data_IF_464993855632
#
_entry.id   IF_464993855632
#
_cell.length_a   1.000
_cell.length_b   1.000
_cell.length_c   1.000
_cell.angle_alpha   90.00
_cell.angle_beta   90.00
_cell.angle_gamma   90.00
#
_symmetry.space_group_name_H-M   'P 1'
#
loop_
_entity.id
_entity.type
_entity.pdbx_description
1 polymer ?
#
# COMPACT_ATOMS: atom_id res chain seq x y z
N UNK A 1 -16.63 16.10 12.44
CA UNK A 1 -16.13 15.50 11.37
C UNK A 1 -16.73 14.01 11.56
N UNK A 2 -16.94 13.77 10.31
CA UNK A 2 -16.96 12.41 9.37
C UNK A 2 -15.99 12.17 8.65
N UNK A 3 -15.68 10.87 9.06
CA UNK A 3 -14.66 10.28 8.30
C UNK A 3 -14.85 9.06 7.72
N UNK A 4 -14.56 8.41 5.94
CA UNK A 4 -15.05 7.32 5.57
C UNK A 4 -13.45 7.06 4.72
N UNK A 5 -12.66 5.61 5.38
CA UNK A 5 -11.53 5.32 4.80
C UNK A 5 -11.65 4.32 3.73
N UNK A 6 -10.87 4.39 2.22
CA UNK A 6 -11.28 2.99 1.68
C UNK A 6 -9.82 2.66 1.02
N UNK A 7 -9.54 1.68 0.71
CA UNK A 7 -8.37 0.75 -0.02
C UNK A 7 -8.61 0.07 -1.35
N UNK A 8 -7.47 0.81 -2.32
CA UNK A 8 -8.27 -0.67 -3.41
C UNK A 8 -6.72 -1.05 -4.31
N UNK A 9 -6.39 -2.23 -4.60
CA UNK A 9 -5.50 -2.52 -4.82
C UNK A 9 -5.35 -2.29 -6.66
N UNK A 10 -3.59 -2.39 -6.54
CA UNK A 10 -3.83 -2.76 -8.27
C UNK A 10 -4.58 -3.40 -9.12
N UNK A 11 -4.95 -3.79 -10.21
CA UNK A 11 -5.79 -5.01 -10.93
C UNK A 11 -4.90 -6.34 -11.09
N UNK A 12 -3.59 -5.92 -10.94
CA UNK A 12 -3.25 -7.41 -11.28
C UNK A 12 -2.64 -8.00 -10.20
N UNK A 13 -3.10 -7.59 -8.78
CA UNK A 13 -2.60 -7.75 -7.57
C UNK A 13 -3.69 -8.52 -6.05
N UNK A 14 -3.57 -8.66 -5.60
CA UNK A 14 -4.62 -9.19 -4.31
C UNK A 14 -4.33 -8.24 -3.71
N UNK A 15 -5.41 -7.83 -2.80
CA UNK A 15 -6.04 -6.89 -1.68
C UNK A 15 -4.78 -6.50 -0.32
N UNK A 16 -4.23 -8.09 -0.05
CA UNK A 16 -3.20 -8.08 0.81
C UNK A 16 -1.70 -7.46 0.10
N UNK A 17 -1.74 -7.47 -1.20
CA UNK A 17 -0.05 -7.53 -2.06
C UNK A 17 -0.25 -5.45 -1.91
N UNK A 18 -1.24 -4.94 -1.43
CA UNK A 18 -1.55 -3.08 -2.00
C UNK A 18 -0.38 -2.65 -0.52
N UNK A 19 0.43 -2.02 -1.07
CA UNK A 19 1.25 -1.37 -1.16
C UNK A 19 1.28 0.29 -0.12
N UNK A 20 -0.33 0.97 -0.73
CA UNK A 20 -1.19 2.07 0.46
C UNK A 20 -1.42 1.43 2.00
N UNK A 21 -1.21 2.29 2.18
CA UNK A 21 -2.08 2.56 4.08
C UNK A 21 -2.40 3.63 4.18
N UNK A 22 -3.18 3.52 5.02
CA UNK A 22 -4.11 4.77 6.01
C UNK A 22 -4.21 4.59 7.63
N UNK A 23 -4.37 5.23 8.23
CA UNK A 23 -4.73 5.30 9.60
C UNK A 23 -5.03 6.57 10.20
N UNK A 24 -7.31 6.50 10.91
CA UNK A 24 -7.93 7.33 11.18
C UNK A 24 -7.77 6.82 12.70
N UNK A 25 -7.30 8.21 13.50
CA UNK A 25 -7.66 7.98 14.76
C UNK A 25 -8.59 9.48 15.54
N UNK A 26 -9.23 8.40 16.49
CA UNK A 26 -10.45 10.07 16.53
C UNK A 26 -9.95 10.23 18.06
N UNK A 27 -8.90 9.87 18.71
CA UNK A 27 -8.72 10.76 19.97
C UNK A 27 -7.71 11.89 19.85
N UNK A 28 -6.96 11.50 18.79
CA UNK A 28 -5.76 12.64 18.43
C UNK A 28 -6.15 13.16 17.13
N UNK A 29 -7.17 13.14 16.63
CA UNK A 29 -8.21 13.78 15.43
C UNK A 29 -7.25 13.78 14.33
N UNK A 30 -6.71 12.74 14.06
CA UNK A 30 -5.60 12.56 13.02
C UNK A 30 -5.79 11.81 12.30
N UNK A 31 -5.60 12.15 10.96
CA UNK A 31 -5.76 10.89 9.64
C UNK A 31 -4.93 11.11 8.99
N UNK A 32 -3.86 9.97 8.55
CA UNK A 32 -2.95 9.62 7.49
C UNK A 32 -3.07 8.60 6.79
N UNK A 33 -2.14 8.72 5.53
CA UNK A 33 -2.22 8.38 4.56
C UNK A 33 -0.86 8.21 3.66
N UNK A 34 -0.36 6.96 3.70
CA UNK A 34 0.83 6.82 2.87
C UNK A 34 1.00 5.82 1.29
N UNK A 35 1.61 5.97 0.67
CA UNK A 35 1.79 5.31 -0.29
C UNK A 35 3.07 4.87 -0.73
N UNK A 36 2.77 3.21 -0.25
CA UNK A 36 4.52 2.46 -0.13
C UNK A 36 5.07 2.45 -1.91
N UNK A 37 6.43 2.70 -1.79
CA UNK A 37 7.17 2.68 -2.71
C UNK A 37 7.41 1.41 -3.35
N UNK A 38 6.70 0.53 -4.57
CA UNK A 38 6.78 -0.74 -5.02
C UNK A 38 8.64 -1.14 -5.29
N UNK A 39 9.26 -0.47 -5.78
CA UNK A 39 10.73 -1.11 -5.76
C UNK A 39 11.40 -1.09 -4.24
N UNK A 40 11.06 -0.76 -3.44
CA UNK A 40 11.75 -0.49 -1.91
C UNK A 40 11.28 -1.81 -0.75
N UNK A 41 11.60 -2.23 0.14
CA UNK A 41 11.82 -3.14 0.73
C UNK A 41 10.73 -3.06 1.69
N UNK A 42 9.45 -3.87 2.07
CA UNK A 42 8.43 -4.10 2.86
C UNK A 42 7.37 -3.06 2.83
N UNK A 43 7.48 -1.96 1.44
CA UNK A 43 6.82 -0.69 1.80
C UNK A 43 5.42 -0.53 2.41
N UNK A 44 4.56 -1.02 1.91
CA UNK A 44 3.72 -1.61 2.84
C UNK A 44 3.72 -0.99 4.37
N UNK A 45 4.36 -2.01 5.04
CA UNK A 45 4.68 -1.93 6.71
C UNK A 45 5.82 -0.69 6.91
N UNK A 46 6.21 -0.29 6.40
CA UNK A 46 7.06 1.25 6.16
C UNK A 46 5.59 2.38 6.52
N UNK A 47 4.90 2.32 5.07
CA UNK A 47 3.84 3.18 5.28
C UNK A 47 2.89 3.27 6.32
N UNK A 48 2.10 2.24 6.98
CA UNK A 48 1.66 1.87 7.95
C UNK A 48 2.20 2.08 9.14
N UNK A 49 3.38 2.00 9.65
CA UNK A 49 4.23 2.28 10.69
C UNK A 49 4.21 3.98 10.96
N UNK A 50 4.47 4.45 9.99
CA UNK A 50 4.36 6.17 9.80
C UNK A 50 2.84 6.24 9.88
N UNK A 51 1.71 5.63 9.47
CA UNK A 51 0.61 6.63 9.65
C UNK A 51 0.03 6.29 10.84
N UNK A 52 0.42 5.15 11.37
CA UNK A 52 0.37 5.00 12.98
C UNK A 52 1.10 5.84 13.93
N UNK A 53 2.06 6.08 13.62
CA UNK A 53 3.17 6.80 14.88
C UNK A 53 2.44 8.32 14.86
N UNK A 54 2.41 9.11 13.28
CA UNK A 54 1.66 9.95 13.32
C UNK A 54 0.64 10.11 14.11
N UNK A 55 -0.61 9.28 13.63
CA UNK A 55 -2.34 8.97 13.94
C UNK A 55 -2.23 8.73 15.20
N UNK A 56 -1.47 8.17 16.26
CA UNK A 56 -1.78 7.84 17.43
C UNK A 56 -0.86 8.45 18.41
N UNK A 57 -0.09 9.70 17.98
CA UNK A 57 0.64 10.39 18.68
C UNK A 57 0.01 11.42 19.76
N UNK A 58 -0.15 11.39 20.94
CA UNK A 58 -0.28 12.69 22.01
C UNK A 58 0.51 13.25 21.86
N UNK A 59 1.71 13.19 21.25
CA UNK A 59 2.92 14.06 22.06
C UNK A 59 3.24 14.94 20.33
N UNK A 60 2.57 15.12 19.61
CA UNK A 60 2.42 15.94 18.27
C UNK A 60 3.54 15.31 17.48
N UNK A 61 3.71 14.23 17.58
CA UNK A 61 5.01 13.82 16.39
C UNK A 61 4.01 14.05 14.94
N UNK A 62 4.89 14.27 14.13
CA UNK A 62 4.81 14.36 12.69
C UNK A 62 6.41 13.78 12.08
N UNK A 63 5.98 12.97 10.99
CA UNK A 63 7.45 12.87 10.30
C UNK A 63 8.85 14.24 9.49
N UNK A 64 9.44 13.53 9.39
CA UNK A 64 10.75 14.85 9.00
C UNK A 64 11.57 13.66 8.58
N UNK A 65 12.37 14.23 7.93
CA UNK A 65 13.96 12.74 7.14
C UNK A 65 14.66 12.49 8.60
N UNK A 66 14.78 13.65 9.71
CA UNK A 66 15.07 13.04 11.29
C UNK A 66 14.35 11.99 11.84
N UNK A 67 13.47 12.57 12.37
CA UNK A 67 12.60 12.00 13.04
C UNK A 67 12.02 10.42 12.52
N UNK A 68 11.27 10.56 11.10
CA UNK A 68 11.31 8.93 11.30
C UNK A 68 12.24 7.66 11.44
N UNK A 69 13.53 8.13 11.65
CA UNK A 69 14.39 7.09 11.92
C UNK A 69 14.80 6.99 13.47
N UNK A 70 13.84 7.99 14.72
CA UNK A 70 13.61 7.30 15.69
C UNK A 70 12.31 6.07 15.76
N UNK A 71 11.96 5.57 14.52
CA UNK A 71 11.47 4.71 14.16
C UNK A 71 11.88 3.24 13.93
N UNK A 72 13.41 3.57 13.74
CA UNK A 72 14.39 2.55 13.51
C UNK A 72 14.68 1.39 14.64
N UNK A 73 13.80 1.54 15.74
CA UNK A 73 13.75 0.49 16.82
C UNK A 73 12.93 -0.82 16.52
N UNK A 74 11.40 0.11 16.03
CA UNK A 74 9.79 -0.42 15.66
C UNK A 74 10.08 -1.36 14.36
N UNK A 75 10.72 -0.85 13.31
CA UNK A 75 11.06 -0.90 11.78
C UNK A 75 11.58 -2.55 11.90
N UNK A 76 13.04 -2.40 12.91
CA UNK A 76 13.99 -3.42 12.74
C UNK A 76 13.11 -4.73 13.68
N UNK A 77 12.43 -4.44 14.34
CA UNK A 77 11.35 -5.55 15.09
C UNK A 77 10.47 -6.35 14.10
N UNK A 78 9.89 -5.34 13.37
CA UNK A 78 8.56 -5.51 12.65
C UNK A 78 9.07 -6.21 11.40
N UNK A 79 10.37 -6.33 10.61
CA UNK A 79 10.64 -6.80 9.62
C UNK A 79 11.06 -8.47 10.27
N UNK A 80 11.91 -8.50 11.23
CA UNK A 80 11.98 -9.72 12.19
C UNK A 80 10.54 -10.58 12.06
N UNK A 81 10.35 -9.93 12.79
CA UNK A 81 8.65 -10.61 12.96
C UNK A 81 8.10 -11.31 11.52
N UNK A 82 7.90 -10.08 10.65
CA UNK A 82 7.89 -10.52 8.98
C UNK A 82 8.57 -12.13 8.31
N UNK A 83 10.06 -11.73 9.05
CA UNK A 83 10.91 -12.74 8.04
C UNK A 83 10.08 -14.50 9.35
N UNK A 84 10.27 -14.36 10.84
CA UNK A 84 9.64 -15.32 11.32
C UNK A 84 8.50 -15.67 11.03
N UNK A 85 7.41 -14.79 10.73
CA UNK A 85 6.15 -15.67 10.12
C UNK A 85 6.23 -16.23 8.45
N UNK A 86 6.67 -15.69 8.05
CA UNK A 86 7.56 -16.12 6.40
C UNK A 86 7.78 -17.41 6.54
N UNK A 87 8.80 -17.82 7.44
CA UNK A 87 9.48 -18.86 7.72
C UNK A 87 8.70 -19.92 8.51
N UNK A 88 7.26 -19.72 9.72
CA UNK A 88 6.64 -20.33 9.97
C UNK A 88 5.60 -20.37 8.86
N UNK A 89 5.16 -20.52 8.24
CA UNK A 89 4.55 -20.60 6.74
C UNK A 89 4.88 -21.73 5.86
N UNK A 90 6.38 -21.85 6.03
CA UNK A 90 7.12 -22.21 5.07
C UNK A 90 7.25 -21.99 3.63
N UNK A 91 7.35 -20.64 4.04
CA UNK A 91 7.80 -19.56 2.77
C UNK A 91 9.03 -20.34 1.96
N UNK A 92 9.35 -21.08 0.92
CA UNK A 92 10.74 -21.60 0.62
C UNK A 92 11.67 -19.90 0.42
N UNK A 93 11.21 -19.08 0.19
CA UNK A 93 11.62 -17.81 0.20
C UNK A 93 11.72 -17.03 1.40
N UNK A 94 11.99 -17.30 2.55
CA UNK A 94 11.92 -16.65 3.63
C UNK A 94 13.23 -16.28 3.53
N UNK A 95 14.75 -17.15 3.11
CA UNK A 95 15.62 -16.93 3.39
C UNK A 95 15.92 -15.59 2.21
N UNK A 96 15.32 -15.34 1.55
CA UNK A 96 15.18 -13.89 0.83
C UNK A 96 15.03 -12.71 2.01
N UNK A 97 14.18 -12.66 2.32
CA UNK A 97 13.86 -11.80 3.33
C UNK A 97 14.95 -11.44 4.53
N UNK A 98 15.29 -12.70 5.08
CA UNK A 98 17.01 -12.63 5.69
C UNK A 98 17.50 -11.95 5.15
N UNK A 99 17.82 -11.93 4.31
CA UNK A 99 19.23 -11.57 3.25
C UNK A 99 18.70 -9.98 3.41
N UNK A 100 17.71 -9.62 2.66
CA UNK A 100 17.11 -8.42 2.62
C UNK A 100 17.86 -7.73 3.84
N UNK A 101 17.29 -7.90 4.75
CA UNK A 101 17.32 -7.34 5.96
C UNK A 101 18.98 -7.17 6.85
N UNK A 102 19.53 -7.85 6.39
CA UNK A 102 21.06 -8.42 6.80
C UNK A 102 22.12 -7.26 5.68
N UNK A 103 21.52 -7.08 4.47
CA UNK A 103 21.89 -6.10 3.43
C UNK A 103 21.28 -4.71 3.90
N UNK A 104 20.50 -4.46 4.85
CA UNK A 104 19.67 -3.12 5.18
C UNK A 104 19.05 -2.74 4.44
N UNK A 105 18.50 -3.31 3.07
CA UNK A 105 17.52 -2.79 2.41
C UNK A 105 16.48 -1.70 3.06
N UNK A 106 16.08 -0.57 2.78
CA UNK A 106 15.37 0.35 3.34
C UNK A 106 13.94 0.06 2.47
N UNK A 107 13.13 0.35 3.32
CA UNK A 107 11.59 0.25 2.61
C UNK A 107 11.23 2.25 2.73
N UNK A 108 10.67 2.66 1.82
CA UNK A 108 10.43 3.91 1.09
C UNK A 108 8.89 4.67 1.34
N UNK A 109 7.98 5.49 1.46
CA UNK A 109 6.93 5.53 0.96
C UNK A 109 6.99 7.44 0.77
N UNK A 110 5.83 7.85 0.40
CA UNK A 110 5.25 8.72 0.10
C UNK A 110 4.43 9.36 1.52
N UNK A 111 3.58 10.18 1.94
CA UNK A 111 2.77 10.76 3.12
C UNK A 111 2.20 11.52 3.09
N UNK A 112 0.99 11.96 3.16
CA UNK A 112 -0.39 12.93 3.93
C UNK A 112 -0.74 12.41 5.14
N UNK A 113 -0.69 13.37 6.24
CA UNK A 113 -1.44 13.49 7.42
C UNK A 113 -1.99 14.85 7.64
N UNK A 114 -2.90 14.72 8.31
CA UNK A 114 -3.62 15.97 9.13
C UNK A 114 -3.92 16.10 10.29
N UNK A 115 -4.10 16.63 11.49
CA UNK A 115 -3.89 16.53 12.79
C UNK A 115 -5.62 18.22 12.93
N UNK A 116 -6.25 17.64 13.41
CA UNK A 116 -7.33 18.94 13.21
C UNK A 116 -7.17 19.42 14.70
N UNK A 117 -6.99 20.71 14.93
CA UNK A 117 -6.60 21.64 15.61
C UNK A 117 -8.22 22.36 16.34
N UNK A 118 -9.15 22.26 15.72
CA UNK A 118 -10.24 22.57 16.13
C UNK A 118 -11.57 22.39 14.89
N UNK A 119 -12.35 22.41 14.66
CA UNK A 119 -13.65 22.39 13.40
C UNK A 119 -13.43 23.19 12.23
N UNK A 120 -12.60 24.51 12.73
CA UNK A 120 -12.44 25.47 11.62
C UNK A 120 -10.96 25.24 11.04
N UNK A 121 -10.02 24.85 11.91
CA UNK A 121 -8.57 24.67 11.50
C UNK A 121 -8.28 22.97 11.87
N UNK A 122 -7.02 23.07 10.95
CA UNK A 122 -6.64 21.71 10.61
C UNK A 122 -4.78 22.14 10.74
N UNK A 123 -3.75 21.34 10.58
CA UNK A 123 -2.49 21.43 10.32
C UNK A 123 -2.23 20.20 9.63
N UNK A 124 -1.28 20.11 8.74
CA UNK A 124 -1.25 19.42 7.45
C UNK A 124 0.48 18.98 7.34
N UNK A 125 0.62 17.59 6.93
CA UNK A 125 2.32 17.50 7.02
C UNK A 125 2.57 16.55 5.57
N UNK A 126 2.92 17.06 4.76
CA UNK A 126 3.02 15.95 3.01
C UNK A 126 4.61 16.37 2.36
N UNK A 127 4.41 15.08 2.15
CA UNK A 127 5.93 14.71 2.06
C UNK A 127 5.41 13.85 0.63
N UNK A 128 5.70 13.86 -0.99
CA UNK A 128 5.62 12.91 -1.96
C UNK A 128 4.46 13.58 -3.03
N UNK A 129 4.08 12.76 -3.68
CA UNK A 129 2.67 13.09 -4.45
C UNK A 129 1.24 12.29 -3.83
N UNK A 130 1.18 11.74 -2.78
CA UNK A 130 0.29 11.49 -2.22
C UNK A 130 -0.26 13.09 -1.73
N UNK A 131 -1.48 13.35 -1.55
CA UNK A 131 -2.12 15.06 -1.81
C UNK A 131 -3.36 14.91 -0.59
N UNK A 132 -3.74 16.11 -0.01
CA UNK A 132 -4.31 16.40 0.66
C UNK A 132 -5.32 17.49 -0.49
N UNK A 133 -6.54 16.82 -0.76
CA UNK A 133 -7.72 18.02 -1.82
C UNK A 133 -8.58 18.69 -0.79
N UNK A 134 -8.96 19.57 -1.41
CA UNK A 134 -10.05 20.46 -0.43
C UNK A 134 -11.04 21.30 -1.68
N UNK A 135 -12.09 20.41 -1.58
CA UNK A 135 -13.50 20.93 -2.62
C UNK A 135 -14.05 21.98 -1.15
N UNK A 136 -13.59 23.05 -1.52
CA UNK A 136 -14.53 24.74 -1.25
C UNK A 136 -15.74 24.73 -1.68
N UNK A 137 -17.07 24.66 -0.66
CA UNK A 137 -18.20 24.96 -0.82
C UNK A 137 -18.70 23.78 -1.93
N UNK A 138 -18.15 22.66 -2.29
CA UNK A 138 -18.41 21.67 -3.20
C UNK A 138 -17.84 21.39 -4.83
N UNK A 139 -16.88 22.43 -4.42
CA UNK A 139 -15.92 22.67 -5.48
C UNK A 139 -14.26 22.69 -5.50
N UNK A 140 -13.85 22.45 -6.18
CA UNK A 140 -12.11 22.22 -6.73
C UNK A 140 -11.75 23.10 -7.49
N UNK A 141 -11.72 24.61 -7.03
CA UNK A 141 -11.75 25.84 -7.86
C UNK A 141 -10.58 25.94 -8.52
N UNK A 142 -8.88 25.49 -8.22
CA UNK A 142 -7.91 25.22 -9.33
C UNK A 142 -7.05 24.01 -8.92
N UNK A 143 -6.05 24.11 -9.02
CA UNK A 143 -4.55 22.60 -9.09
C UNK A 143 -4.34 23.18 -7.44
N UNK A 144 -4.50 24.41 -7.05
CA UNK A 144 -3.78 25.34 -5.70
C UNK A 144 -4.59 24.65 -4.52
N UNK A 145 -5.80 24.36 -4.86
CA UNK A 145 -6.85 23.24 -3.71
C UNK A 145 -6.09 21.77 -3.96
N UNK A 146 -5.39 21.34 -4.76
CA UNK A 146 -4.21 20.20 -4.17
C UNK A 146 -3.08 20.34 -3.55
N UNK A 147 -2.93 19.66 -2.17
CA UNK A 147 -1.66 20.14 -1.04
C UNK A 147 -0.54 18.93 -1.64
N UNK A 148 0.00 19.20 -2.57
CA UNK A 148 1.15 17.88 -2.20
C UNK A 148 2.54 18.20 -2.83
N UNK A 149 3.63 17.74 -2.46
CA UNK A 149 5.32 18.41 -2.57
C UNK A 149 5.89 18.21 -4.23
N UNK A 150 4.92 17.27 -4.97
CA UNK A 150 5.30 16.41 -6.23
C UNK A 150 4.40 17.19 -6.76
N UNK A 151 3.05 18.58 -6.71
CA UNK A 151 2.05 18.58 -7.85
C UNK A 151 2.42 19.15 -8.73
N UNK A 152 2.03 18.11 -10.13
CA UNK A 152 2.14 18.33 -11.42
C UNK A 152 3.45 17.94 -11.92
N UNK A 153 4.28 16.68 -11.18
CA UNK A 153 4.77 16.31 -11.29
C UNK A 153 4.75 14.87 -11.14
N UNK A 154 3.73 14.03 -11.31
CA UNK A 154 3.32 12.89 -10.84
C UNK A 154 3.85 11.42 -11.81
N UNK A 155 5.80 11.29 -11.39
CA UNK A 155 6.28 10.70 -11.84
C UNK A 155 6.66 9.75 -10.96
N UNK A 156 7.72 8.61 -11.36
CA UNK A 156 7.78 6.97 -11.09
C UNK A 156 8.88 7.51 -9.67
N UNK A 157 9.33 8.92 -9.12
CA UNK A 157 10.41 9.46 -8.30
C UNK A 157 9.70 10.46 -6.94
N UNK A 158 8.65 10.27 -6.94
CA UNK A 158 8.57 11.45 -5.88
C UNK A 158 9.40 11.63 -4.95
N UNK A 159 9.17 12.48 -4.11
CA UNK A 159 9.82 12.86 -2.80
C UNK A 159 9.26 11.74 -2.02
N UNK A 160 10.22 10.92 -1.06
CA UNK A 160 9.79 10.02 -0.09
C UNK A 160 10.52 10.25 1.63
N UNK A 161 10.01 9.51 2.22
CA UNK A 161 10.21 8.88 4.22
C UNK A 161 11.05 7.69 3.45
N UNK A 162 12.64 7.61 3.79
CA UNK A 162 13.13 6.13 3.70
C UNK A 162 13.43 5.74 5.10
N UNK A 163 13.51 4.47 5.57
CA UNK A 163 13.17 4.07 6.82
C UNK A 163 14.82 3.74 6.98
N UNK A 164 16.06 3.98 6.41
CA UNK A 164 17.45 4.02 6.25
C UNK A 164 18.00 5.10 6.54
N UNK A 165 18.27 5.64 7.89
CA UNK A 165 19.31 7.08 7.74
C UNK A 165 19.84 7.29 7.02
N UNK A 166 21.06 6.33 6.62
CA UNK A 166 22.08 6.47 5.46
C UNK A 166 21.98 6.54 4.02
N UNK A 167 21.00 6.99 3.49
CA UNK A 167 20.26 7.18 2.44
C UNK A 167 19.45 8.14 2.67
N UNK A 168 18.37 8.74 3.25
CA UNK A 168 18.16 10.10 4.21
C UNK A 168 16.59 10.30 3.68
N UNK A 169 16.22 9.35 2.27
CA UNK A 169 14.55 10.10 1.50
C UNK A 169 15.26 11.39 0.85
N UNK A 170 13.96 11.86 0.64
CA UNK A 170 14.06 12.94 -0.68
C UNK A 170 13.41 13.50 -1.13
N UNK A 171 13.38 14.91 -1.15
CA UNK A 171 12.45 16.01 -0.95
C UNK A 171 12.34 17.10 0.59
N UNK A 172 11.63 18.08 0.97
CA UNK A 172 11.29 18.68 1.84
C UNK A 172 10.01 18.11 2.31
N UNK A 173 9.29 18.22 3.34
CA UNK A 173 8.50 17.58 3.71
C UNK A 173 7.49 19.07 3.95
N UNK A 174 6.48 19.84 3.66
CA UNK A 174 5.64 20.58 4.03
C UNK A 174 4.94 20.25 5.60
N UNK A 175 5.19 21.24 6.17
CA UNK A 175 3.92 21.19 7.29
C UNK A 175 3.61 22.63 7.65
N UNK A 176 2.26 23.12 7.98
CA UNK A 176 1.48 24.20 7.62
C UNK A 176 0.34 23.87 8.04
N UNK A 177 -0.88 24.93 8.50
CA UNK A 177 -1.86 25.19 9.22
C UNK A 177 -3.09 25.98 7.98
N UNK A 178 -3.79 25.45 8.08
CA UNK A 178 -5.16 25.91 6.81
C UNK A 178 -6.22 25.72 7.71
N UNK A 179 -7.10 26.99 7.32
CA UNK A 179 -8.57 26.93 8.01
C UNK A 179 -9.51 25.89 6.91
N UNK A 180 -10.25 25.60 7.29
CA UNK A 180 -11.76 25.18 6.99
C UNK A 180 -12.78 25.34 7.07
N UNK A 181 -13.60 24.90 6.33
CA UNK A 181 -15.34 25.65 7.39
C UNK A 181 -15.94 23.94 6.91
N UNK A 182 -17.71 24.00 7.61
CA UNK A 182 -18.51 23.02 7.76
C UNK A 182 -18.61 22.56 6.09
N UNK A 183 -18.44 23.27 5.42
CA UNK A 183 -18.90 23.20 3.52
C UNK A 183 -18.00 22.62 3.05
N UNK A 184 -16.63 22.64 3.43
CA UNK A 184 -15.45 22.19 2.49
C UNK A 184 -15.48 20.58 2.79
N UNK A 185 -15.18 20.03 1.86
CA UNK A 185 -14.96 18.06 1.89
C UNK A 185 -13.25 17.86 1.82
N UNK A 186 -12.91 17.34 2.15
CA UNK A 186 -11.28 17.19 2.00
C UNK A 186 -11.21 16.08 1.90
N UNK A 187 -10.04 15.42 0.77
CA UNK A 187 -10.02 13.92 0.40
C UNK A 187 -8.53 13.81 0.93
N UNK A 188 -8.10 13.27 1.81
CA UNK A 188 -6.45 12.47 1.31
C UNK A 188 -6.44 11.43 0.57
N UNK A 189 -5.64 11.04 -0.18
CA UNK A 189 -5.35 10.24 -1.55
C UNK A 189 -4.14 10.34 -1.66
N UNK A 190 -3.73 8.86 -2.01
CA UNK A 190 -2.52 8.68 -3.12
C UNK A 190 -2.57 9.01 -4.59
N UNK A 191 -1.44 8.63 -5.23
CA UNK A 191 -0.99 9.39 -6.50
C UNK A 191 -2.12 9.11 -7.83
N UNK A 192 -3.04 8.36 -7.80
CA UNK A 192 -3.88 7.55 -8.79
C UNK A 192 -4.87 8.75 -8.75
N UNK A 193 -5.24 9.10 -7.70
CA UNK A 193 -5.98 10.73 -7.18
C UNK A 193 -5.69 11.51 -7.73
N UNK A 194 -4.14 12.22 -6.97
CA UNK A 194 -3.79 13.28 -7.01
C UNK A 194 -3.92 13.69 -8.18
N UNK A 195 -3.25 12.06 -9.14
CA UNK A 195 -3.17 12.92 -10.68
C UNK A 195 -4.40 12.91 -11.57
N UNK A 196 -5.13 12.34 -11.16
CA UNK A 196 -6.46 12.29 -11.69
C UNK A 196 -7.12 13.68 -11.66
N UNK A 197 -7.13 13.90 -10.18
CA UNK A 197 -7.76 15.44 -10.16
C UNK A 197 -6.84 16.70 -10.22
N UNK A 198 -5.78 16.66 -10.26
CA UNK A 198 -5.07 17.20 -10.84
C UNK A 198 -4.95 18.08 -12.02
N UNK A 199 -4.90 16.77 -12.96
CA UNK A 199 -5.46 16.81 -14.28
C UNK A 199 -6.90 17.54 -15.05
N UNK A 200 -7.94 17.03 -13.84
CA UNK A 200 -9.03 17.67 -14.01
C UNK A 200 -9.11 19.32 -13.66
N UNK A 201 -8.66 19.27 -12.91
CA UNK A 201 -8.34 20.88 -12.22
C UNK A 201 -7.88 21.76 -12.99
N UNK A 202 -6.91 21.60 -13.81
CA UNK A 202 -5.88 22.25 -14.51
C UNK A 202 -6.58 22.27 -15.64
N UNK A 203 -7.37 21.13 -16.64
CA UNK A 203 -8.55 21.25 -17.92
C UNK A 203 -9.49 22.35 -17.62
N UNK A 204 -9.60 22.78 -16.25
CA UNK A 204 -10.62 23.97 -16.17
C UNK A 204 -12.26 23.03 -16.09
N UNK A 205 -12.27 21.47 -15.86
CA UNK A 205 -13.33 20.77 -15.46
C UNK A 205 -14.17 20.83 -14.15
N UNK A 206 -15.42 21.00 -13.95
CA UNK A 206 -16.07 21.01 -12.72
C UNK A 206 -16.03 19.30 -12.20
N UNK A 207 -15.18 19.32 -11.19
CA UNK A 207 -15.34 18.26 -10.37
C UNK A 207 -16.12 17.97 -9.40
N UNK A 208 -17.36 18.48 -9.16
CA UNK A 208 -18.53 18.20 -8.45
C UNK A 208 -19.21 17.17 -8.53
N UNK A 209 -19.18 16.44 -9.84
CA UNK A 209 -19.58 15.30 -10.12
C UNK A 209 -18.69 14.03 -9.27
N UNK A 210 -17.64 14.24 -9.50
CA UNK A 210 -16.95 13.08 -8.64
C UNK A 210 -16.45 13.37 -6.92
N UNK A 211 -16.73 14.76 -7.09
CA UNK A 211 -17.34 14.87 -5.31
C UNK A 211 -18.14 14.17 -4.89
N UNK A 212 -19.26 13.85 -5.64
CA UNK A 212 -20.77 13.29 -5.37
C UNK A 212 -20.71 12.10 -5.51
N UNK A 213 -19.77 11.41 -6.44
CA UNK A 213 -19.90 9.90 -6.45
C UNK A 213 -19.26 9.48 -5.11
N UNK A 214 -17.93 10.35 -4.64
CA UNK A 214 -16.99 10.48 -3.75
C UNK A 214 -17.84 10.46 -2.19
N UNK A 215 -18.94 10.79 -1.93
CA UNK A 215 -19.40 11.25 -0.75
C UNK A 215 -20.66 9.94 -0.63
N UNK A 216 -20.69 9.53 -1.67
CA UNK A 216 -21.81 7.89 -1.86
C UNK A 216 -21.15 7.17 -1.49
N UNK A 217 -20.32 6.69 -1.14
CA UNK A 217 -19.57 5.99 -1.10
C UNK A 217 -19.83 5.24 0.55
N UNK A 218 -20.50 4.29 0.68
CA UNK A 218 -20.55 3.40 1.46
C UNK A 218 -20.18 1.91 1.93
N UNK A 219 -19.69 1.56 1.24
CA UNK A 219 -19.04 0.04 1.18
C UNK A 219 -17.43 -0.06 0.17
N UNK A 220 -17.24 -1.13 0.70
CA UNK A 220 -15.80 -1.32 0.05
C UNK A 220 -16.02 -1.72 -1.71
N UNK A 221 -17.09 -2.84 -1.76
CA UNK A 221 -17.61 -2.79 -2.96
C UNK A 221 -18.32 -1.57 -3.81
N UNK A 222 -18.91 -0.51 -3.53
CA UNK A 222 -18.80 0.82 -4.09
C UNK A 222 -17.28 1.69 -4.40
N UNK A 223 -16.46 1.36 -3.72
CA UNK A 223 -15.55 1.91 -4.09
C UNK A 223 -14.16 1.50 -5.08
N UNK A 224 -14.62 0.13 -4.59
CA UNK A 224 -14.08 -0.63 -6.05
C UNK A 224 -14.29 -0.23 -7.38
N UNK A 225 -15.65 -0.57 -7.28
CA UNK A 225 -16.47 0.18 -8.80
C UNK A 225 -16.45 1.51 -8.86
N UNK A 226 -16.60 2.26 -8.32
CA UNK A 226 -15.77 3.70 -8.40
C UNK A 226 -14.23 3.41 -9.08
N UNK A 227 -13.41 3.53 -8.46
CA UNK A 227 -12.31 3.19 -8.97
C UNK A 227 -12.19 2.59 -10.34
N UNK A 228 -12.65 1.69 -10.35
CA UNK A 228 -12.84 1.04 -12.00
C UNK A 228 -13.60 2.01 -13.00
N UNK A 229 -14.28 2.73 -12.83
CA UNK A 229 -14.88 3.38 -13.28
C UNK A 229 -13.99 4.71 -14.06
N UNK A 230 -13.34 5.36 -12.56
CA UNK A 230 -12.42 6.34 -13.15
C UNK A 230 -11.03 5.47 -13.91
N UNK A 231 -10.81 4.53 -13.61
CA UNK A 231 -9.32 4.08 -14.48
C UNK A 231 -10.16 3.97 -15.69
N UNK A 232 -11.00 3.50 -16.08
CA UNK A 232 -11.17 3.40 -17.31
C UNK A 232 -11.68 4.87 -17.89
N UNK A 233 -11.95 5.97 -17.36
CA UNK A 233 -11.51 7.59 -17.54
C UNK A 233 -10.41 7.94 -17.53
N UNK A 234 -9.56 7.45 -17.08
CA UNK A 234 -8.00 7.49 -17.59
C UNK A 234 -7.47 8.03 -16.18
N UNK A 235 -7.52 7.65 -15.14
CA UNK A 235 -7.30 7.43 -14.24
C UNK A 235 -5.81 6.25 -13.74
N UNK A 236 -4.78 6.45 -13.49
CA UNK A 236 -3.71 5.32 -13.40
C UNK A 236 -4.41 4.10 -12.63
N UNK A 237 -3.52 3.00 -13.00
CA UNK A 237 -3.86 1.41 -12.41
C UNK A 237 -2.94 1.33 -11.73
N UNK A 238 -2.82 2.00 -10.44
CA UNK A 238 -2.05 2.04 -9.63
C UNK A 238 -3.10 1.13 -8.06
N UNK A 239 -2.78 0.94 -7.05
CA UNK A 239 -3.24 0.90 -5.76
C UNK A 239 -3.30 2.52 -4.94
N UNK A 240 -4.86 2.39 -4.74
CA UNK A 240 -5.67 3.46 -4.58
C UNK A 240 -6.17 3.73 -3.48
N UNK A 241 -5.92 4.85 -2.93
CA UNK A 241 -6.29 4.94 -1.34
C UNK A 241 -6.95 6.14 -1.15
N UNK A 242 -7.94 6.13 -0.53
CA UNK A 242 -9.10 7.69 -0.60
C UNK A 242 -9.97 7.50 0.79
N UNK A 243 -9.21 8.76 1.61
CA UNK A 243 -10.43 9.50 2.50
C UNK A 243 -10.88 10.04 2.62
N UNK A 244 -12.04 10.27 2.84
CA UNK A 244 -12.65 11.05 2.72
C UNK A 244 -13.12 11.84 4.10
N UNK A 245 -12.62 13.13 4.07
CA UNK A 245 -13.37 13.76 5.48
C UNK A 245 -14.74 15.11 5.22
N UNK A 246 -15.57 15.01 5.66
CA UNK A 246 -16.92 15.70 5.93
C UNK A 246 -16.35 16.55 7.02
N UNK A 247 -16.13 17.78 7.31
CA UNK A 247 -16.25 18.68 8.26
C UNK A 247 -17.76 19.23 8.73
N UNK A 248 -18.03 19.28 10.16
CA UNK A 248 -19.33 19.69 10.48
C UNK A 248 -19.18 20.12 11.45
N UNK A 249 -19.83 20.73 12.97
CA UNK A 249 -19.65 22.05 13.58
C UNK A 249 -18.96 21.38 15.13
N UNK A 250 -19.10 19.54 14.84
CA UNK A 250 -18.63 19.30 15.95
C UNK A 250 -16.91 19.23 16.41
N UNK A 251 -16.34 19.58 17.48
CA UNK A 251 -14.85 18.98 17.46
C UNK A 251 -14.17 17.63 17.66
N UNK A 252 -15.39 16.51 17.60
CA UNK A 252 -15.00 15.44 17.35
C UNK A 252 -14.99 14.75 15.53
N UNK A 253 -13.94 13.64 15.88
CA UNK A 253 -14.55 12.91 14.25
C UNK A 253 -14.93 11.65 14.88
N UNK A 254 -15.96 11.42 14.01
CA UNK A 254 -16.27 9.79 13.45
C UNK A 254 -16.53 8.85 12.60
N UNK A 255 -15.58 8.18 12.31
CA UNK A 255 -15.94 7.18 11.41
C UNK A 255 -16.95 6.23 11.11
N UNK A 256 -17.43 6.98 9.71
CA UNK A 256 -18.69 6.20 9.22
C UNK A 256 -18.00 4.54 8.60
N UNK A 257 -16.98 5.01 7.94
CA UNK A 257 -16.85 3.77 6.86
C UNK A 257 -15.01 3.45 7.10
N UNK A 258 -14.29 2.40 7.39
CA UNK A 258 -13.26 2.22 7.12
C UNK A 258 -12.79 0.74 6.43
N UNK A 259 -11.91 0.45 5.58
CA UNK A 259 -12.24 -0.53 4.93
C UNK A 259 -10.41 -1.25 5.87
N UNK A 260 -10.57 -2.69 5.66
CA UNK A 260 -9.89 -3.23 7.10
C UNK A 260 -8.35 -3.31 6.42
N UNK A 261 -7.74 -2.98 7.53
CA UNK A 261 -5.71 -2.95 7.10
C UNK A 261 -5.53 -4.06 6.91
N UNK A 262 -5.07 -4.41 5.17
CA UNK A 262 -4.54 -5.73 4.75
C UNK A 262 -3.10 -5.89 6.20
N UNK A 263 -2.29 -5.20 6.25
CA UNK A 263 -1.34 -5.33 7.66
C UNK A 263 -1.42 -5.77 9.06
N UNK A 264 -2.88 -5.30 9.53
CA UNK A 264 -3.11 -5.60 10.46
C UNK A 264 -2.67 -6.83 11.65
N UNK A 265 -2.90 -7.71 10.69
CA UNK A 265 -2.15 -9.33 11.54
C UNK A 265 -0.75 -9.33 12.01
N UNK A 266 -0.01 -8.39 11.20
CA UNK A 266 1.70 -8.19 12.06
C UNK A 266 1.69 -7.43 13.32
N UNK A 267 0.87 -6.34 13.26
CA UNK A 267 0.66 -5.83 14.19
C UNK A 267 0.05 -6.37 15.87
N UNK A 268 -0.71 -7.19 15.29
CA UNK A 268 -1.81 -8.01 16.47
C UNK A 268 -1.07 -8.94 16.63
N UNK A 269 -0.74 -9.42 18.06
CA UNK A 269 0.30 -10.69 18.83
C UNK A 269 -1.13 -11.65 19.01
N UNK A 270 -1.64 -12.15 17.61
CA UNK A 270 -2.36 -13.03 17.83
C UNK A 270 -2.00 -14.75 18.81
N UNK A 271 -0.74 -14.65 19.28
CA UNK A 271 -0.26 -15.49 19.93
C UNK A 271 -0.83 -15.58 21.16
N UNK A 272 -1.53 -14.63 22.09
CA UNK A 272 -2.23 -14.34 22.97
C UNK A 272 -3.99 -15.19 22.78
N UNK A 273 -4.39 -15.13 21.65
CA UNK A 273 -5.53 -15.08 21.48
C UNK A 273 -5.74 -16.03 20.90
N UNK A 274 -5.11 -17.03 20.67
CA UNK A 274 -4.43 -18.64 20.24
C UNK A 274 -4.89 -19.38 21.68
N UNK A 275 -3.55 -19.16 22.56
CA UNK A 275 -3.64 -20.04 23.88
C UNK A 275 -4.50 -20.04 24.32
N UNK A 276 -5.64 -18.16 24.82
CA UNK A 276 -7.25 -18.44 25.62
C UNK A 276 -8.20 -19.63 24.87
N UNK A 277 -8.18 -19.73 22.97
CA UNK A 277 -9.01 -20.89 22.70
C UNK A 277 -8.79 -21.80 22.85
N UNK A 278 -7.31 -22.45 22.29
CA UNK A 278 -7.16 -23.82 23.35
C UNK A 278 -6.99 -24.21 25.00
N UNK A 279 -7.10 -23.28 25.22
CA UNK A 279 -7.57 -23.90 26.85
C UNK A 279 -8.75 -23.92 27.57
N UNK A 280 -9.95 -23.23 26.60
CA UNK A 280 -11.60 -23.58 26.76
C UNK A 280 -11.70 -24.83 25.98
N UNK A 281 -11.29 -25.39 24.86
CA UNK A 281 -11.47 -26.81 24.27
C UNK A 281 -10.45 -28.38 24.16
N UNK A 282 -10.83 -28.58 25.83
CA UNK A 282 -10.49 -29.87 26.36
C UNK A 282 -11.47 -30.90 26.23
N UNK A 283 -12.21 -31.79 25.26
CA UNK A 283 -12.68 -32.72 24.86
C UNK A 283 -11.80 -34.13 25.75
N UNK A 284 -12.18 -34.53 26.96
CA UNK A 284 -11.96 -35.94 27.34
C UNK A 284 -12.22 -36.76 26.37
N UNK A 285 -10.79 -37.80 25.84
CA UNK A 285 -11.27 -39.13 25.65
C UNK A 285 -11.69 -39.48 24.07
N UNK A 286 -10.44 -40.78 23.41
CA UNK A 286 -10.75 -41.73 23.28
C UNK A 286 -10.12 -41.40 21.40
N UNK A 287 -9.26 -42.21 21.23
CA UNK A 287 -9.18 -43.63 20.43
C UNK A 287 -8.72 -43.09 18.72
N UNK A 288 -7.45 -43.78 18.43
CA UNK A 288 -6.96 -44.18 17.25
C UNK A 288 -8.00 -44.41 16.18
N UNK A 289 -7.39 -43.84 14.58
CA UNK A 289 -7.30 -44.54 13.85
C UNK A 289 -6.96 -44.02 12.76
N UNK A 290 -6.26 -43.99 12.33
CA UNK A 290 -5.35 -44.50 10.62
C UNK A 290 -5.30 -43.16 10.09
N UNK A 291 -3.87 -43.30 9.44
CA UNK A 291 -3.07 -42.43 8.16
C UNK A 291 -3.89 -42.93 6.83
N UNK A 292 -4.50 -42.57 6.43
CA UNK A 292 -4.25 -42.45 4.83
C UNK A 292 -3.44 -41.97 4.04
N UNK A 293 -2.77 -42.34 3.22
CA UNK A 293 -1.70 -41.78 2.57
C UNK A 293 -2.82 -41.33 1.01
N UNK A 294 -2.73 -40.22 1.07
CA UNK A 294 -3.08 -39.46 -0.11
C UNK A 294 -1.74 -38.91 -1.36
N UNK A 295 -1.42 -39.88 -1.56
CA UNK A 295 -0.31 -39.55 -2.75
C UNK A 295 -0.56 -39.24 -4.28
N UNK A 296 -1.15 -37.82 -4.39
CA UNK A 296 -1.46 -37.04 -5.48
C UNK A 296 0.09 -37.18 -6.31
N UNK A 297 0.23 -37.64 -7.19
CA UNK A 297 1.60 -37.60 -8.08
C UNK A 297 1.30 -36.07 -8.48
N UNK A 298 2.59 -35.46 -7.84
CA UNK A 298 3.24 -33.66 -8.52
C UNK A 298 3.87 -34.46 -9.74
N UNK A 299 3.64 -33.80 -10.85
CA UNK A 299 4.63 -33.63 -11.71
C UNK A 299 5.24 -32.69 -11.62
N UNK A 300 6.80 -33.04 -11.51
CA UNK A 300 7.84 -32.51 -11.66
C UNK A 300 8.19 -31.46 -12.60
N UNK A 301 8.03 -30.95 -12.63
CA UNK A 301 8.38 -29.49 -13.80
C UNK A 301 9.83 -30.14 -14.04
N UNK A 302 10.08 -30.49 -14.65
CA UNK A 302 11.04 -30.58 -15.62
C UNK A 302 12.40 -29.37 -16.39
N UNK A 303 13.22 -29.23 -15.55
CA UNK A 303 14.14 -27.93 -15.79
C UNK A 303 14.58 -27.84 -16.87
N UNK A 304 14.76 -28.70 -17.75
CA UNK A 304 15.42 -28.17 -19.18
C UNK A 304 14.11 -28.02 -19.95
N UNK A 305 13.15 -28.59 -19.83
CA UNK A 305 12.33 -27.54 -20.76
C UNK A 305 11.75 -26.22 -20.47
N UNK A 306 11.85 -25.74 -18.93
CA UNK A 306 12.04 -24.92 -18.81
C UNK A 306 13.27 -23.90 -19.80
N UNK A 307 14.30 -24.35 -18.97
CA UNK A 307 15.36 -23.57 -19.70
C UNK A 307 15.49 -23.44 -21.15
N UNK A 308 14.76 -24.65 -21.95
CA UNK A 308 15.00 -24.18 -23.68
C UNK A 308 13.52 -23.26 -23.90
N UNK A 309 12.44 -23.26 -22.76
CA UNK A 309 11.39 -21.85 -23.12
C UNK A 309 12.17 -20.97 -23.16
N UNK A 310 13.36 -20.36 -21.95
CA UNK A 310 13.63 -18.74 -22.11
C UNK A 310 14.60 -19.03 -23.34
N UNK A 311 15.53 -19.83 -23.20
CA UNK A 311 16.80 -19.58 -24.55
C UNK A 311 15.86 -19.37 -25.77
N UNK A 312 14.95 -20.30 -25.83
CA UNK A 312 13.57 -19.13 -27.33
C UNK A 312 13.51 -18.00 -27.05
N UNK A 313 12.55 -17.90 -25.99
CA UNK A 313 12.00 -16.26 -25.98
C UNK A 313 13.19 -15.59 -26.18
N UNK A 314 14.06 -15.62 -25.59
CA UNK A 314 15.44 -14.62 -25.56
C UNK A 314 15.91 -14.54 -27.11
N UNK A 315 15.71 -15.65 -27.55
CA UNK A 315 16.45 -15.57 -29.11
C UNK A 315 15.61 -15.09 -30.44
N UNK A 316 13.91 -15.31 -29.94
CA UNK A 316 13.29 -14.68 -30.61
C UNK A 316 12.87 -13.09 -30.05
N UNK A 317 13.18 -12.62 -29.29
CA UNK A 317 12.79 -11.27 -28.94
C UNK A 317 13.91 -10.51 -28.42
N UNK A 318 14.60 -10.67 -28.61
CA UNK A 318 16.33 -9.66 -27.93
C UNK A 318 16.03 -8.93 -26.83
N UNK A 319 17.31 -8.34 -26.13
CA UNK A 319 17.06 -7.96 -24.89
C UNK A 319 17.03 -6.49 -24.96
N UNK A 320 17.24 -5.69 -26.33
CA UNK A 320 17.56 -4.46 -25.93
C UNK A 320 16.14 -3.71 -25.99
N UNK A 321 14.83 -3.94 -26.35
CA UNK A 321 13.64 -3.35 -26.29
C UNK A 321 12.67 -2.52 -25.44
N UNK A 322 13.00 -4.01 -24.16
CA UNK A 322 12.27 -3.65 -23.30
C UNK A 322 13.02 -3.69 -21.77
N UNK A 323 13.04 -2.57 -21.14
CA UNK A 323 13.50 -2.55 -19.35
C UNK A 323 13.42 -4.02 -19.34
N UNK A 324 14.78 -4.79 -18.23
CA UNK A 324 15.12 -5.90 -17.89
C UNK A 324 13.18 -6.45 -17.31
N UNK A 325 12.21 -5.69 -16.32
CA UNK A 325 10.99 -6.14 -16.01
C UNK A 325 10.18 -6.02 -17.01
N UNK A 326 10.18 -5.42 -17.91
CA UNK A 326 9.35 -5.69 -18.79
C UNK A 326 9.18 -7.24 -19.81
N UNK A 327 10.73 -7.46 -19.74
CA UNK A 327 11.42 -8.60 -20.39
C UNK A 327 10.24 -10.10 -19.70
N UNK A 328 10.57 -10.12 -17.85
CA UNK A 328 10.32 -10.57 -17.41
C UNK A 328 8.28 -10.66 -17.07
N UNK A 329 7.78 -9.79 -17.01
CA UNK A 329 6.65 -9.92 -17.47
C UNK A 329 5.78 -10.67 -18.31
N UNK A 330 6.58 -10.41 -19.87
CA UNK A 330 6.62 -10.80 -20.65
C UNK A 330 6.61 -12.56 -20.91
N UNK A 331 7.58 -12.77 -20.16
CA UNK A 331 7.81 -14.28 -20.43
C UNK A 331 6.98 -14.81 -19.42
N UNK A 332 7.13 -14.50 -18.05
CA UNK A 332 6.31 -15.02 -16.87
C UNK A 332 4.77 -15.11 -17.98
N UNK A 333 4.10 -14.40 -18.35
CA UNK A 333 2.79 -14.19 -19.38
C UNK A 333 2.88 -14.99 -20.27
N UNK A 334 3.42 -15.28 -21.20
CA UNK A 334 3.80 -16.43 -22.25
C UNK A 334 3.65 -17.46 -21.42
N UNK A 335 5.11 -17.81 -20.76
CA UNK A 335 4.63 -19.10 -20.23
C UNK A 335 3.53 -19.96 -19.30
N UNK A 336 2.97 -18.99 -18.41
CA UNK A 336 1.72 -19.05 -17.65
C UNK A 336 0.87 -19.03 -18.95
N UNK A 337 0.14 -18.80 -19.93
CA UNK A 337 -0.50 -18.75 -20.88
C UNK A 337 -0.57 -20.35 -21.45
N UNK A 338 0.59 -20.88 -21.48
CA UNK A 338 0.74 -21.79 -22.11
C UNK A 338 0.84 -23.19 -21.27
N UNK A 339 0.77 -23.18 -19.77
CA UNK A 339 0.13 -24.41 -19.22
C UNK A 339 -0.20 -24.07 -17.84
N UNK A 340 -1.65 -23.33 -18.19
CA UNK A 340 -2.74 -23.38 -17.09
C UNK A 340 -2.23 -23.46 -15.43
N UNK A 341 -1.11 -23.24 -15.08
CA UNK A 341 -0.64 -23.44 -13.62
C UNK A 341 -1.29 -22.24 -12.19
N UNK A 342 -1.72 -23.20 -11.75
CA UNK A 342 -2.17 -22.64 -10.31
C UNK A 342 -1.23 -21.79 -9.67
N UNK A 343 -1.99 -21.08 -8.61
CA UNK A 343 -1.42 -19.70 -8.43
C UNK A 343 -0.15 -19.89 -7.49
N UNK A 344 0.34 -21.08 -6.65
CA UNK A 344 1.34 -21.50 -6.07
C UNK A 344 2.76 -21.78 -7.22
N UNK A 345 2.32 -22.10 -8.11
CA UNK A 345 3.40 -22.33 -9.16
C UNK A 345 3.82 -21.90 -10.08
N UNK A 346 2.76 -20.21 -10.40
CA UNK A 346 2.97 -19.38 -11.00
C UNK A 346 4.32 -18.41 -10.25
N UNK A 347 4.26 -18.06 -8.88
CA UNK A 347 5.14 -17.40 -7.76
C UNK A 347 6.76 -18.56 -7.89
N UNK A 348 6.59 -19.77 -7.98
CA UNK A 348 7.55 -20.44 -8.24
C UNK A 348 8.58 -20.67 -9.48
N UNK A 349 7.79 -20.06 -10.73
CA UNK A 349 8.06 -19.90 -11.66
C UNK A 349 8.81 -18.72 -11.98
N UNK A 350 7.97 -17.37 -11.84
CA UNK A 350 8.61 -15.92 -11.70
C UNK A 350 9.44 -16.01 -11.19
N UNK A 351 10.23 -16.89 -10.18
CA UNK A 351 11.53 -16.85 -9.10
C UNK A 351 12.42 -17.49 -10.18
N UNK A 352 11.56 -18.80 -11.16
CA UNK A 352 13.21 -19.56 -11.90
C UNK A 352 13.24 -18.53 -12.71
N UNK A 353 12.63 -17.98 -13.50
CA UNK A 353 12.95 -16.46 -14.59
C UNK A 353 14.19 -15.98 -14.12
N UNK A 354 13.99 -15.14 -13.04
CA UNK A 354 14.68 -14.09 -12.07
C UNK A 354 15.89 -14.51 -11.87
N UNK A 355 16.10 -15.91 -11.24
CA UNK A 355 17.34 -16.74 -10.62
C UNK A 355 18.30 -16.70 -12.16
N UNK A 356 17.84 -17.13 -13.46
CA UNK A 356 18.11 -17.68 -14.25
C UNK A 356 18.44 -16.24 -15.08
N UNK A 357 18.49 -15.15 -15.16
CA UNK A 357 18.58 -14.04 -15.58
C UNK A 357 19.51 -13.27 -14.84
N UNK A 358 19.50 -13.17 -13.84
CA UNK A 358 20.68 -12.48 -12.47
C UNK A 358 22.02 -13.58 -13.05
N UNK A 359 21.96 -14.89 -13.33
CA UNK A 359 23.35 -15.73 -13.54
C UNK A 359 23.69 -15.42 -15.15
N UNK A 360 22.79 -14.81 -15.59
CA UNK A 360 23.46 -14.78 -17.45
C UNK A 360 23.85 -13.01 -17.44
N UNK A 361 23.61 -12.05 -15.93
CA UNK A 361 25.01 -11.05 -16.15
C UNK A 361 26.48 -11.54 -15.74
#
# INVERSE_FOLDING_TARGET
>A
MEVKAFLCQHKAENYENCEDRFCVNIDTKSVAVADGMSQSFLPEYWADLICRRFSESTDGWYPTHERVQELEPSWNKLRDKYADLEEKKNNPYSYLIRNSIAEKKSAACTFVGIRFLSSKKLKYHILGDSSMIIFREGKLKSEEDIFSTHRGKFDSFPDFFDSNHLRGGKGDPVNDEIQISDKDTILLVTDPFSDFFYEKAKSGNDCSEYLQEVKRLNSHDDYVKLVEKWRNEGMHDDDSTLVVIIPNDKDTISIAYEDKDPSEDIFIDKTSQIKSKFEEEQPKGKSSHQRENDNTDREIIDCSEFQNFIDEAINKHGTEEHGWFGWLKILFNSFVKLKKFKGSERKRIKKMIRKYLNNKQ
#
